data_IF_891009832066
#
_entry.id   IF_891009832066
#
_cell.length_a   1.000
_cell.length_b   1.000
_cell.length_c   1.000
_cell.angle_alpha   90.00
_cell.angle_beta   90.00
_cell.angle_gamma   90.00
#
_symmetry.space_group_name_H-M   'P 1'
#
loop_
_entity.id
_entity.type
_entity.pdbx_description
1 polymer ?
#
# COMPACT_ATOMS: atom_id res chain seq x y z
N UNK A 1 -6.67 10.34 -36.14
CA UNK A 1 -7.71 11.15 -37.55
C UNK A 1 -7.31 12.89 -37.71
N UNK A 2 -8.20 13.82 -36.11
CA UNK A 2 -7.94 14.76 -36.23
C UNK A 2 -6.53 15.57 -36.27
N UNK A 3 -5.65 14.71 -35.67
CA UNK A 3 -4.32 15.06 -35.83
C UNK A 3 -3.91 15.05 -37.04
N UNK A 4 -4.24 14.06 -38.04
CA UNK A 4 -3.52 13.85 -39.52
C UNK A 4 -4.27 15.20 -40.25
N UNK A 5 -5.59 14.97 -39.90
CA UNK A 5 -6.35 16.74 -40.85
C UNK A 5 -5.56 17.77 -40.42
N UNK A 6 -4.73 18.00 -38.91
CA UNK A 6 -4.23 19.24 -39.12
C UNK A 6 -3.30 19.11 -39.45
N UNK A 7 -2.19 18.53 -39.52
CA UNK A 7 -0.80 18.25 -39.99
C UNK A 7 -0.88 17.99 -41.57
N UNK A 8 -1.95 17.24 -42.22
CA UNK A 8 -1.78 17.72 -43.75
C UNK A 8 -2.90 19.08 -43.69
N UNK A 9 -3.44 20.05 -43.09
CA UNK A 9 -3.53 20.88 -43.16
C UNK A 9 -2.44 22.12 -43.80
N UNK A 10 -1.19 21.64 -43.21
CA UNK A 10 0.03 22.49 -43.18
C UNK A 10 1.03 22.28 -44.06
N UNK A 11 1.21 21.20 -45.18
CA UNK A 11 2.15 20.56 -45.53
C UNK A 11 1.23 20.60 -46.95
N UNK A 12 1.96 21.40 -48.35
CA UNK A 12 1.39 20.93 -49.18
C UNK A 12 1.97 20.33 -50.30
N UNK A 13 1.58 19.17 -51.35
CA UNK A 13 2.41 18.41 -51.77
C UNK A 13 3.09 17.43 -51.45
N UNK A 14 2.74 16.27 -51.25
CA UNK A 14 3.52 15.04 -51.47
C UNK A 14 2.72 14.02 -50.00
N UNK A 15 1.86 13.13 -50.61
CA UNK A 15 1.08 12.19 -49.98
C UNK A 15 2.27 11.61 -49.36
N UNK A 16 3.16 11.95 -47.90
CA UNK A 16 4.07 11.20 -47.24
C UNK A 16 3.32 9.88 -46.76
N UNK A 17 3.40 8.66 -47.45
CA UNK A 17 2.71 7.33 -47.05
C UNK A 17 3.15 7.06 -46.20
N UNK A 18 4.55 7.67 -45.41
CA UNK A 18 5.41 7.70 -44.29
C UNK A 18 4.38 8.06 -43.21
N UNK A 19 3.59 9.15 -43.22
CA UNK A 19 3.02 9.32 -42.21
C UNK A 19 1.77 8.70 -42.26
N UNK A 20 1.14 7.48 -43.01
CA UNK A 20 -0.30 7.20 -43.11
C UNK A 20 0.66 5.55 -42.02
N UNK A 21 1.49 5.45 -42.27
CA UNK A 21 2.34 4.21 -41.74
C UNK A 21 2.27 4.28 -40.48
N UNK A 22 2.72 5.66 -40.16
CA UNK A 22 2.91 6.18 -38.29
C UNK A 22 1.68 6.19 -37.71
N UNK A 23 0.36 6.80 -38.22
CA UNK A 23 -0.68 6.77 -37.78
C UNK A 23 -1.52 5.59 -37.66
N UNK A 24 -1.29 4.38 -38.77
CA UNK A 24 -2.00 3.36 -38.96
C UNK A 24 -1.23 2.70 -37.67
N UNK A 25 0.11 2.50 -37.57
CA UNK A 25 0.86 2.17 -36.53
C UNK A 25 0.22 2.59 -35.11
N UNK A 26 0.34 3.69 -34.84
CA UNK A 26 -0.05 4.57 -33.66
C UNK A 26 -1.43 3.86 -33.45
N UNK A 27 -2.48 4.08 -34.13
CA UNK A 27 -3.76 3.54 -33.85
C UNK A 27 -3.96 2.09 -33.74
N UNK A 28 -3.31 0.95 -34.19
CA UNK A 28 -3.22 0.26 -34.00
C UNK A 28 -2.28 -0.07 -32.31
N UNK A 29 -1.03 0.80 -32.27
CA UNK A 29 -0.90 -0.04 -30.75
C UNK A 29 -1.99 0.87 -29.87
N UNK A 30 -2.91 2.44 -29.99
CA UNK A 30 -3.58 2.66 -29.64
C UNK A 30 -4.72 1.73 -28.79
N UNK A 31 -5.46 0.47 -29.66
CA UNK A 31 -6.43 -0.15 -29.98
C UNK A 31 -5.84 -1.63 -28.58
N UNK A 32 -4.86 -1.74 -29.35
CA UNK A 32 -3.92 -2.88 -28.83
C UNK A 32 -4.26 -2.78 -27.06
N UNK A 33 -3.78 -1.42 -26.71
CA UNK A 33 -3.46 -0.96 -25.38
C UNK A 33 -4.39 -0.71 -24.56
N UNK A 34 -5.82 -0.36 -25.28
CA UNK A 34 -6.85 -0.09 -25.01
C UNK A 34 -7.64 -2.05 -24.80
N UNK A 35 -7.77 -2.62 -25.60
CA UNK A 35 -8.49 -3.73 -25.62
C UNK A 35 -7.66 -4.63 -24.81
N UNK A 36 -6.36 -4.75 -24.04
CA UNK A 36 -5.80 -5.27 -23.02
C UNK A 36 -5.42 -4.35 -21.73
N UNK A 37 -6.32 -3.18 -21.88
CA UNK A 37 -5.93 -2.47 -20.43
C UNK A 37 -6.03 -3.75 -19.21
N UNK A 38 -7.29 -4.11 -19.13
CA UNK A 38 -7.15 -5.33 -17.56
C UNK A 38 -6.17 -6.19 -17.67
N UNK A 39 -5.75 -6.38 -18.70
CA UNK A 39 -4.64 -7.62 -18.35
C UNK A 39 -3.25 -7.00 -18.37
N UNK A 40 -3.56 -5.58 -18.76
CA UNK A 40 -2.16 -4.58 -18.14
C UNK A 40 -2.38 -4.48 -16.45
N UNK A 41 -3.65 -4.01 -16.47
CA UNK A 41 -3.43 -4.00 -14.75
C UNK A 41 -3.60 -4.82 -14.11
N UNK A 42 -3.55 -6.24 -14.38
CA UNK A 42 -3.56 -7.00 -13.76
C UNK A 42 -2.21 -7.86 -13.68
N UNK A 43 -1.28 -7.61 -14.41
CA UNK A 43 0.20 -7.61 -14.43
C UNK A 43 0.98 -7.00 -13.57
N UNK A 44 0.50 -5.81 -13.95
CA UNK A 44 1.05 -4.91 -12.58
C UNK A 44 0.38 -5.27 -11.17
N UNK A 45 -0.64 -5.59 -11.13
CA UNK A 45 -0.86 -6.15 -9.32
C UNK A 45 -0.41 -7.36 -8.67
N UNK A 46 0.36 -8.51 -10.16
CA UNK A 46 0.39 -9.50 -9.93
C UNK A 46 2.19 -9.49 -9.73
N UNK A 47 2.62 -8.99 -10.26
CA UNK A 47 3.97 -8.66 -9.99
C UNK A 47 4.09 -7.67 -9.11
N UNK A 48 3.34 -6.78 -8.52
CA UNK A 48 2.81 -6.23 -7.00
C UNK A 48 2.93 -7.66 -5.59
N UNK A 49 2.04 -8.36 -6.36
CA UNK A 49 1.56 -9.64 -5.49
C UNK A 49 2.97 -10.79 -4.97
N UNK A 50 3.40 -10.94 -6.36
CA UNK A 50 4.39 -11.87 -6.14
C UNK A 50 6.30 -11.21 -5.30
N UNK A 51 6.09 -9.60 -5.82
CA UNK A 51 7.38 -8.81 -5.03
C UNK A 51 6.44 -9.32 -3.00
N UNK A 52 5.48 -9.00 -3.26
CA UNK A 52 4.53 -9.09 -1.71
C UNK A 52 5.15 -10.80 -1.08
N UNK A 53 4.59 -11.83 -1.78
CA UNK A 53 4.72 -13.30 -1.44
C UNK A 53 6.46 -13.19 -1.28
N UNK A 54 6.75 -12.77 -1.84
CA UNK A 54 8.66 -13.29 -1.93
C UNK A 54 9.27 -12.84 -0.63
N UNK A 55 8.82 -10.92 -0.65
CA UNK A 55 9.11 -10.52 0.46
C UNK A 55 8.83 -10.99 2.10
N UNK A 56 7.52 -11.16 2.18
CA UNK A 56 6.67 -11.77 3.11
C UNK A 56 7.21 -13.17 3.65
N UNK A 57 7.45 -14.07 2.94
CA UNK A 57 8.14 -15.54 3.28
C UNK A 57 9.39 -14.72 3.75
N UNK A 58 10.21 -13.72 3.28
CA UNK A 58 11.59 -13.72 3.71
C UNK A 58 11.75 -12.67 5.22
N UNK A 59 10.25 -12.40 5.21
CA UNK A 59 10.62 -11.17 6.87
C UNK A 59 9.22 -11.82 7.44
N UNK A 60 8.43 -12.77 7.41
CA UNK A 60 7.36 -13.23 8.12
C UNK A 60 7.39 -14.74 8.61
N UNK A 61 8.57 -15.17 7.83
CA UNK A 61 8.79 -16.40 7.98
C UNK A 61 9.31 -16.93 9.33
N UNK A 62 9.76 -15.89 9.96
CA UNK A 62 10.32 -16.32 11.28
C UNK A 62 9.75 -15.55 12.21
N UNK A 63 8.90 -14.42 12.61
CA UNK A 63 7.82 -14.01 13.09
C UNK A 63 6.90 -14.64 13.55
N UNK A 64 6.92 -15.39 13.86
CA UNK A 64 5.78 -16.52 14.48
C UNK A 64 6.38 -15.62 16.26
N UNK A 65 5.53 -14.85 16.91
CA UNK A 65 5.57 -14.36 18.22
C UNK A 65 5.08 -14.99 18.95
N UNK A 66 6.02 -16.35 19.30
CA UNK A 66 5.79 -17.02 20.77
C UNK A 66 5.84 -16.11 21.99
N UNK A 67 4.34 -15.58 22.82
CA UNK A 67 4.25 -14.99 23.53
C UNK A 67 4.25 -16.00 24.75
N UNK A 68 4.34 -17.51 24.54
CA UNK A 68 4.22 -18.02 25.74
C UNK A 68 4.83 -17.71 26.71
N UNK A 69 6.47 -17.84 26.46
CA UNK A 69 6.88 -17.63 27.84
C UNK A 69 6.81 -15.85 28.55
N UNK A 70 6.20 -15.05 27.47
CA UNK A 70 5.58 -13.86 27.99
C UNK A 70 4.57 -13.77 28.93
N UNK A 71 3.89 -14.85 28.35
CA UNK A 71 2.52 -14.88 29.18
C UNK A 71 2.83 -15.90 30.50
N UNK A 72 4.03 -16.70 30.17
CA UNK A 72 3.50 -17.28 32.10
C UNK A 72 4.85 -16.36 32.68
N UNK A 73 5.66 -15.61 32.30
CA UNK A 73 6.62 -14.74 33.31
C UNK A 73 5.62 -13.95 33.77
N UNK A 74 4.62 -13.06 33.48
CA UNK A 74 3.30 -12.15 33.58
C UNK A 74 2.26 -13.10 34.18
N UNK A 75 2.24 -14.18 34.40
CA UNK A 75 1.36 -14.86 35.44
C UNK A 75 1.88 -15.18 37.01
N UNK A 76 3.44 -15.23 36.56
CA UNK A 76 4.56 -15.37 37.87
C UNK A 76 4.02 -13.85 38.72
N UNK A 77 4.67 -12.87 38.05
CA UNK A 77 4.08 -11.53 38.52
C UNK A 77 3.12 -10.91 38.83
N UNK A 78 1.83 -11.50 38.67
CA UNK A 78 0.91 -11.13 38.88
C UNK A 78 0.33 -11.72 40.47
N UNK A 79 0.57 -12.67 40.02
CA UNK A 79 0.57 -13.94 41.70
C UNK A 79 1.09 -13.02 42.99
N UNK A 80 2.50 -12.37 42.68
CA UNK A 80 3.24 -11.92 43.57
C UNK A 80 2.80 -10.67 43.97
N UNK A 81 2.08 -9.77 43.11
CA UNK A 81 1.46 -8.52 43.40
C UNK A 81 0.52 -8.41 44.12
N UNK A 82 0.89 -7.26 45.14
CA UNK A 82 -0.39 -6.62 45.78
C UNK A 82 -1.59 -6.44 45.93
N UNK A 83 -2.64 -6.40 46.30
CA UNK A 83 -4.02 -6.26 45.87
C UNK A 83 -4.66 -4.88 45.47
N UNK A 84 -3.83 -3.85 45.66
CA UNK A 84 -4.22 -2.20 45.35
C UNK A 84 -3.25 -2.26 44.31
N UNK A 85 -1.91 -2.61 43.76
CA UNK A 85 -0.78 -2.61 42.66
C UNK A 85 -2.44 -3.64 41.15
N UNK A 86 -2.64 -4.67 42.02
CA UNK A 86 -3.67 -5.31 40.95
C UNK A 86 -4.83 -4.42 40.24
N UNK A 87 -5.65 -3.87 41.55
CA UNK A 87 -6.67 -2.90 40.66
C UNK A 87 -5.88 -1.67 40.22
N UNK A 88 -5.03 -0.93 40.09
CA UNK A 88 -4.23 -0.10 39.54
C UNK A 88 -4.00 -0.61 38.21
N UNK A 89 -3.56 -1.81 37.88
CA UNK A 89 -3.43 -2.18 36.73
C UNK A 89 -4.54 -2.89 35.77
N UNK A 90 -5.15 -3.23 36.59
CA UNK A 90 -6.80 -3.03 35.78
C UNK A 90 -7.47 -1.90 35.29
N UNK A 91 -7.18 -0.94 36.20
CA UNK A 91 -7.83 0.24 35.38
C UNK A 91 -7.04 0.89 34.48
N UNK A 92 -5.63 0.51 34.44
CA UNK A 92 -5.20 0.53 33.12
C UNK A 92 -5.09 -0.08 32.20
N UNK A 93 -5.13 -1.07 32.37
CA UNK A 93 -5.81 -1.94 31.10
C UNK A 93 -6.96 -1.73 30.46
N UNK A 94 -7.92 -1.46 31.37
CA UNK A 94 -9.28 -0.93 30.74
C UNK A 94 -9.04 0.04 29.51
N UNK A 95 -8.37 1.40 30.21
CA UNK A 95 -7.88 2.62 28.83
C UNK A 95 -7.33 1.84 28.02
N UNK A 96 -5.99 1.12 28.18
CA UNK A 96 -5.05 0.57 27.21
C UNK A 96 -6.42 0.04 26.45
N UNK A 97 -7.13 -1.06 26.91
CA UNK A 97 -8.06 -1.41 25.70
C UNK A 97 -8.80 -0.83 24.89
N UNK A 98 -9.14 0.15 25.38
CA UNK A 98 -10.03 1.41 24.58
C UNK A 98 -9.33 2.08 23.33
N UNK A 99 -8.19 2.25 24.14
CA UNK A 99 -7.40 3.23 23.06
C UNK A 99 -6.67 2.32 21.62
N UNK A 100 -6.36 0.78 21.99
CA UNK A 100 -6.44 -0.33 21.62
C UNK A 100 -7.32 -0.70 20.89
N UNK A 101 -8.59 -0.59 21.02
CA UNK A 101 -9.92 -0.64 19.86
C UNK A 101 -9.93 0.20 19.00
N UNK A 102 -9.43 1.03 19.17
CA UNK A 102 -9.50 2.69 18.27
C UNK A 102 -8.61 2.72 17.46
N UNK A 103 -7.27 2.24 17.76
CA UNK A 103 -6.19 2.03 16.85
C UNK A 103 -6.60 0.68 15.80
N UNK A 104 -7.16 -0.25 16.12
CA UNK A 104 -7.52 -1.30 15.27
C UNK A 104 -8.83 -1.47 14.39
N UNK A 105 -9.31 -0.10 14.66
CA UNK A 105 -10.34 0.59 13.55
C UNK A 105 -9.55 1.43 12.65
N UNK A 106 -8.94 2.04 12.91
CA UNK A 106 -7.96 3.38 12.48
C UNK A 106 -7.10 2.20 11.42
N UNK A 107 -6.05 1.17 11.89
CA UNK A 107 -5.71 -0.25 10.96
C UNK A 107 -6.81 -0.48 9.57
N UNK A 108 -7.53 -0.86 10.12
CA UNK A 108 -8.89 -1.91 9.32
C UNK A 108 -9.44 -0.35 8.75
N UNK A 109 -9.62 0.51 8.57
CA UNK A 109 -10.15 1.52 7.58
C UNK A 109 -8.70 1.75 6.59
N UNK A 110 -7.13 2.09 7.13
CA UNK A 110 -6.56 1.95 6.24
C UNK A 110 -6.23 1.12 5.37
N UNK A 111 -6.37 0.01 6.10
CA UNK A 111 -6.81 -1.61 5.10
C UNK A 111 -7.98 -1.61 3.94
N UNK A 112 -9.14 -1.17 4.41
CA UNK A 112 -9.98 -1.75 3.66
C UNK A 112 -9.98 -0.14 2.21
N UNK A 113 -9.40 0.86 2.92
CA UNK A 113 -9.92 2.10 2.62
C UNK A 113 -8.73 2.00 0.79
N UNK A 114 -7.64 1.14 1.31
CA UNK A 114 -6.74 0.70 -0.09
C UNK A 114 -7.32 0.27 -1.45
N UNK A 115 -8.40 -1.09 -0.82
CA UNK A 115 -9.29 -2.10 -1.27
C UNK A 115 -9.98 -0.87 -2.28
N UNK A 116 -10.74 -0.16 -1.62
CA UNK A 116 -11.73 0.46 -2.37
C UNK A 116 -10.81 1.14 -3.54
N UNK A 117 -9.87 2.04 -3.11
CA UNK A 117 -9.02 3.29 -4.04
C UNK A 117 -8.26 2.42 -4.96
N UNK A 118 -7.81 0.35 -4.57
CA UNK A 118 -7.36 0.03 -5.53
C UNK A 118 -8.54 -0.43 -6.82
N UNK A 119 -10.26 -0.63 -5.96
CA UNK A 119 -10.66 -0.83 -7.36
C UNK A 119 -11.39 0.09 -8.36
N UNK A 120 -11.61 1.55 -7.43
CA UNK A 120 -11.98 2.43 -8.28
C UNK A 120 -10.92 2.67 -9.40
N UNK A 121 -9.37 2.80 -8.64
CA UNK A 121 -8.23 3.05 -10.21
C UNK A 121 -8.43 1.85 -11.05
N UNK A 122 -9.11 0.80 -10.82
CA UNK A 122 -8.92 0.02 -12.08
C UNK A 122 -10.15 -0.01 -12.98
N UNK A 123 -10.98 0.75 -12.45
CA UNK A 123 -12.69 0.84 -13.15
C UNK A 123 -12.32 1.92 -13.71
N UNK A 124 -11.56 2.81 -13.92
CA UNK A 124 -11.02 3.95 -14.68
C UNK A 124 -10.22 3.86 -15.42
N UNK A 125 -9.61 2.61 -15.46
CA UNK A 125 -8.02 2.60 -16.25
C UNK A 125 -8.17 2.60 -17.92
N UNK A 126 -9.61 2.16 -18.25
CA UNK A 126 -9.31 2.44 -19.68
C UNK A 126 -9.68 3.69 -20.56
N UNK A 127 -9.78 4.85 -19.51
CA UNK A 127 -10.24 5.89 -20.12
C UNK A 127 -8.87 6.44 -20.29
N UNK A 128 -7.39 6.77 -18.88
CA UNK A 128 -6.27 6.95 -18.96
C UNK A 128 -5.60 6.22 -20.17
N UNK A 129 -6.08 5.06 -19.94
CA UNK A 129 -4.78 4.16 -20.86
C UNK A 129 -5.43 4.67 -22.57
N UNK A 130 -6.51 4.75 -22.82
CA UNK A 130 -6.95 5.54 -24.26
C UNK A 130 -5.68 6.82 -24.67
N UNK A 131 -5.43 7.43 -23.55
CA UNK A 131 -4.92 9.01 -23.73
C UNK A 131 -2.65 8.35 -23.79
N UNK A 132 -2.47 7.11 -23.89
CA UNK A 132 -1.30 7.17 -23.72
C UNK A 132 -0.47 7.30 -25.35
N UNK A 133 -1.13 7.29 -26.01
CA UNK A 133 -0.40 7.06 -27.74
C UNK A 133 -1.08 8.29 -28.08
N UNK A 134 -1.05 9.19 -27.32
CA UNK A 134 -2.25 10.49 -28.11
C UNK A 134 -1.00 11.74 -27.60
N UNK A 135 -0.32 12.59 -28.35
CA UNK A 135 1.30 13.51 -28.43
C UNK A 135 0.95 14.41 -27.15
N UNK A 136 -0.62 15.28 -27.31
CA UNK A 136 -0.68 16.03 -26.13
C UNK A 136 -1.73 15.30 -24.40
N UNK A 137 -2.36 14.37 -24.62
CA UNK A 137 -2.94 14.10 -23.26
C UNK A 137 -2.28 12.43 -23.02
N UNK A 138 -0.59 11.88 -23.93
CA UNK A 138 -0.43 10.75 -23.13
C UNK A 138 0.45 11.05 -21.74
N UNK A 139 0.68 12.03 -21.11
CA UNK A 139 0.82 11.89 -19.75
C UNK A 139 0.04 11.59 -18.96
N UNK A 140 -1.25 11.98 -19.48
CA UNK A 140 -2.68 11.39 -18.13
C UNK A 140 -2.34 9.62 -17.87
N UNK A 141 -1.68 8.91 -19.30
CA UNK A 141 -1.56 7.81 -19.39
C UNK A 141 -0.36 7.81 -18.32
N UNK A 142 0.16 7.93 -18.84
CA UNK A 142 1.79 7.88 -18.08
C UNK A 142 1.62 7.95 -16.42
N UNK A 143 0.86 9.10 -15.60
CA UNK A 143 0.96 9.35 -14.58
C UNK A 143 -0.58 8.21 -14.03
N UNK A 144 -1.27 8.01 -15.03
CA UNK A 144 -2.25 6.59 -14.18
C UNK A 144 -1.31 5.73 -14.14
N UNK A 145 -0.31 5.09 -14.71
CA UNK A 145 0.57 3.58 -14.97
C UNK A 145 1.04 4.41 -13.60
N UNK A 146 2.06 5.53 -13.52
CA UNK A 146 2.69 5.81 -11.99
C UNK A 146 1.82 5.66 -10.80
N UNK A 147 0.72 5.81 -10.81
CA UNK A 147 -0.29 5.54 -9.53
C UNK A 147 -0.65 3.68 -9.51
N UNK A 148 -0.37 3.46 -10.42
CA UNK A 148 -1.04 2.05 -10.06
C UNK A 148 -0.01 0.90 -10.21
N UNK A 149 1.17 1.52 -10.18
CA UNK A 149 2.70 1.52 -9.83
C UNK A 149 2.93 1.28 -8.11
N UNK A 150 2.28 2.62 -7.84
CA UNK A 150 2.54 3.09 -6.55
C UNK A 150 1.83 2.68 -5.43
N UNK A 151 0.38 1.94 -5.86
CA UNK A 151 -0.87 1.73 -5.35
C UNK A 151 -0.41 0.29 -5.12
N UNK A 152 0.44 -0.88 -5.98
CA UNK A 152 0.33 -2.09 -6.11
C UNK A 152 2.11 -2.55 -4.58
N UNK A 153 3.24 -1.21 -5.40
CA UNK A 153 3.84 -1.02 -4.53
C UNK A 153 3.75 -0.94 -2.66
N UNK A 154 2.35 0.20 -2.43
CA UNK A 154 2.04 0.41 -1.44
C UNK A 154 1.74 -0.99 -0.16
N UNK A 155 0.96 -2.25 -0.79
CA UNK A 155 0.60 -2.85 -0.23
C UNK A 155 2.59 -3.81 0.14
N UNK A 156 3.31 -3.25 -0.20
CA UNK A 156 4.78 -3.90 0.08
C UNK A 156 5.25 -2.81 1.26
N UNK A 157 4.92 -1.90 1.04
CA UNK A 157 5.49 -0.94 1.96
C UNK A 157 4.29 -1.43 3.93
N UNK A 158 2.77 -1.55 3.87
CA UNK A 158 2.25 -2.07 4.24
C UNK A 158 3.11 -3.04 5.33
N UNK A 159 3.13 -3.97 4.61
CA UNK A 159 3.78 -5.36 4.42
C UNK A 159 5.27 -5.23 5.82
N UNK A 160 5.98 -4.50 5.63
CA UNK A 160 7.30 -3.76 5.89
C UNK A 160 6.84 -3.15 7.02
N UNK A 161 5.69 -2.16 7.37
CA UNK A 161 5.52 -1.98 8.35
C UNK A 161 5.14 -3.03 9.68
N UNK A 162 4.26 -3.51 9.08
CA UNK A 162 3.83 -4.55 10.01
C UNK A 162 4.89 -5.46 10.47
N UNK A 163 5.62 -6.17 9.48
CA UNK A 163 6.82 -6.59 10.22
C UNK A 163 7.89 -5.77 11.21
N UNK A 164 8.15 -4.54 10.94
CA UNK A 164 8.60 -4.05 11.66
C UNK A 164 7.96 -3.57 13.05
N UNK A 165 6.63 -3.41 12.91
CA UNK A 165 5.76 -3.54 14.51
C UNK A 165 5.99 -4.85 15.03
N UNK A 166 6.23 -6.16 14.44
CA UNK A 166 6.08 -7.06 14.91
C UNK A 166 7.75 -7.37 15.58
N UNK A 167 8.45 -6.87 14.94
CA UNK A 167 9.68 -7.20 15.58
C UNK A 167 10.22 -6.52 16.64
N UNK A 168 9.47 -4.84 16.74
CA UNK A 168 9.26 -4.10 18.11
C UNK A 168 8.62 -4.59 19.00
N UNK A 169 7.79 -5.19 19.16
CA UNK A 169 6.61 -6.04 20.31
C UNK A 169 7.70 -7.39 20.56
N UNK A 170 7.94 -8.16 19.88
CA UNK A 170 8.87 -9.27 20.10
C UNK A 170 10.39 -8.53 21.31
N UNK A 171 10.89 -7.70 21.02
CA UNK A 171 12.21 -6.99 21.93
C UNK A 171 11.38 -6.24 22.73
N UNK A 172 9.69 -6.15 23.27
CA UNK A 172 9.26 -5.69 24.48
C UNK A 172 9.47 -6.67 25.78
N UNK A 173 10.66 -6.65 26.69
CA UNK A 173 10.99 -7.39 27.78
C UNK A 173 10.16 -6.94 28.73
N UNK A 174 9.95 -8.17 29.87
CA UNK A 174 8.79 -7.73 30.88
C UNK A 174 9.70 -7.15 31.72
N UNK A 175 10.43 -6.01 31.62
CA UNK A 175 10.98 -5.26 32.94
C UNK A 175 9.97 -5.61 34.07
N UNK A 176 10.18 -5.17 35.68
CA UNK A 176 10.20 -5.30 36.37
C UNK A 176 8.45 -4.46 36.76
N UNK A 177 8.53 -3.75 35.83
CA UNK A 177 6.69 -2.43 35.67
C UNK A 177 6.46 -3.04 34.64
N UNK A 178 5.17 -4.43 34.68
CA UNK A 178 3.96 -4.82 33.57
C UNK A 178 3.40 -3.60 33.18
N UNK A 179 3.24 -2.41 33.71
CA UNK A 179 2.83 -0.90 33.55
C UNK A 179 3.54 -0.64 32.35
N UNK A 180 4.55 -0.52 32.22
CA UNK A 180 5.85 0.07 31.49
C UNK A 180 5.82 -0.47 29.74
N UNK A 181 5.34 -2.14 29.63
CA UNK A 181 5.31 -3.05 28.44
C UNK A 181 3.87 -2.85 28.22
N UNK A 182 3.32 -2.54 29.05
CA UNK A 182 1.39 -2.60 28.55
C UNK A 182 2.10 -1.03 27.66
N UNK A 183 2.31 0.35 28.03
CA UNK A 183 2.68 1.61 27.50
C UNK A 183 3.39 1.09 26.37
N UNK A 184 4.19 0.70 26.27
CA UNK A 184 4.92 0.90 25.05
C UNK A 184 4.60 -0.30 24.01
N UNK A 185 3.78 -1.39 23.88
CA UNK A 185 3.15 -1.64 22.91
C UNK A 185 2.37 -1.24 23.08
N UNK A 186 1.50 -0.26 23.54
CA UNK A 186 0.67 1.15 22.62
C UNK A 186 1.08 1.99 22.03
N UNK A 187 2.18 2.67 21.94
CA UNK A 187 3.43 3.35 21.86
C UNK A 187 3.49 2.93 20.37
N UNK A 188 3.86 1.53 20.77
CA UNK A 188 3.91 1.04 19.35
C UNK A 188 2.89 0.82 18.15
N UNK A 189 1.77 0.47 18.46
CA UNK A 189 0.77 0.17 17.57
C UNK A 189 0.41 1.82 17.02
N UNK A 190 0.62 2.36 18.28
CA UNK A 190 0.28 3.84 17.84
C UNK A 190 1.39 4.36 16.41
N UNK A 191 2.59 4.20 16.54
CA UNK A 191 3.58 3.97 15.79
C UNK A 191 3.10 3.78 14.60
N UNK A 192 3.15 2.47 14.58
CA UNK A 192 2.36 1.58 12.93
C UNK A 192 0.83 2.12 12.27
N UNK A 193 0.24 2.86 13.08
CA UNK A 193 -0.94 3.15 12.60
C UNK A 193 -1.10 4.50 12.06
N UNK A 194 0.69 5.36 12.74
CA UNK A 194 0.66 6.94 11.68
C UNK A 194 1.55 6.58 10.48
N UNK A 195 2.36 5.13 10.95
CA UNK A 195 3.13 4.60 9.14
C UNK A 195 2.65 3.83 8.41
N UNK A 196 1.03 3.21 8.76
CA UNK A 196 0.65 3.01 7.62
C UNK A 196 -0.38 4.26 6.88
N UNK A 197 -0.23 5.22 7.90
CA UNK A 197 -1.32 6.71 7.14
C UNK A 197 -0.32 7.17 5.64
N UNK A 198 1.05 6.57 6.26
CA UNK A 198 2.32 7.79 5.52
C UNK A 198 2.44 6.61 4.28
N UNK A 199 2.24 5.84 3.93
CA UNK A 199 2.38 4.89 3.29
C UNK A 199 2.01 5.14 1.86
N UNK A 200 0.65 5.78 1.58
CA UNK A 200 0.50 5.83 0.67
C UNK A 200 1.00 7.23 0.03
N UNK A 201 1.00 8.01 0.78
CA UNK A 201 1.85 9.26 0.53
C UNK A 201 3.57 9.13 -0.08
N UNK A 202 3.90 8.26 0.81
CA UNK A 202 5.64 7.68 0.41
C UNK A 202 5.82 6.73 -0.97
N UNK A 203 4.86 5.90 -1.22
CA UNK A 203 4.66 5.19 -2.67
C UNK A 203 4.17 5.85 -3.37
N UNK A 204 3.32 6.93 -4.03
CA UNK A 204 2.97 7.69 -4.60
C UNK A 204 4.22 9.10 -4.84
N UNK A 205 5.21 9.28 -3.74
CA UNK A 205 6.45 9.97 -4.29
C UNK A 205 7.68 9.33 -5.01
N UNK A 206 8.07 8.14 -4.70
CA UNK A 206 8.84 6.90 -5.09
C UNK A 206 8.36 7.16 -6.39
N UNK A 207 7.24 6.82 -7.11
CA UNK A 207 6.84 6.88 -8.47
C UNK A 207 6.57 7.91 -8.82
N UNK A 208 6.52 9.44 -7.95
CA UNK A 208 6.63 10.56 -9.09
C UNK A 208 5.29 10.68 -9.60
N UNK A 209 4.11 9.57 -9.24
CA UNK A 209 2.91 9.81 -8.96
C UNK A 209 1.89 11.12 -8.42
N UNK A 210 1.70 12.11 -9.43
CA UNK A 210 0.72 13.24 -9.09
C UNK A 210 -0.78 13.19 -9.50
#
# INVERSE_FOLDING_TARGET
LIQMIVDRNNFHNDVDTFQFFKWAFKTAGAVLIVTNTWDIVMAVFDLGHEIIVESAGVVIGDTSIDMTDFITDLEGKLEAMSIGSLIGLWMQSGIVKICMGILQICILVVVFGRMIEIYLVTSVAPIPMATMMNKESGQMGQNYLRNLFALAFQAFLIIVCVAIYAALVENITVTDDISYAIWTCMGYTVLLCFSLFKTGSLAKSIFNAH
#
